data_IF_836485223237
#
_entry.id   IF_836485223237
#
_cell.length_a   1.000
_cell.length_b   1.000
_cell.length_c   1.000
_cell.angle_alpha   90.00
_cell.angle_beta   90.00
_cell.angle_gamma   90.00
#
_symmetry.space_group_name_H-M   'P 1'
#
loop_
_entity.id
_entity.type
_entity.pdbx_description
1 polymer ?
#
# COMPACT_ATOMS: atom_id res chain seq x y z
N UNK A 1 -30.13 -12.61 -9.70
CA UNK A 1 -29.44 -12.13 -8.99
C UNK A 1 -28.41 -13.33 -8.52
N UNK A 2 -27.18 -13.23 -9.20
CA UNK A 2 -26.09 -14.08 -8.94
C UNK A 2 -24.83 -13.74 -8.98
N UNK A 3 -24.81 -12.22 -9.01
CA UNK A 3 -23.57 -11.33 -9.13
C UNK A 3 -22.54 -11.33 -7.95
N UNK A 4 -23.48 -11.40 -6.70
CA UNK A 4 -22.90 -11.59 -5.67
C UNK A 4 -21.61 -12.40 -5.10
N UNK A 5 -21.27 -13.45 -5.02
CA UNK A 5 -19.98 -14.11 -5.00
C UNK A 5 -18.38 -13.40 -5.79
N UNK A 6 -19.13 -13.10 -7.32
CA UNK A 6 -17.49 -12.49 -7.66
C UNK A 6 -17.23 -11.09 -7.14
N UNK A 7 -18.27 -10.70 -6.78
CA UNK A 7 -17.58 -9.18 -6.05
C UNK A 7 -16.98 -9.47 -4.98
N UNK A 8 -17.28 -10.35 -3.78
CA UNK A 8 -17.46 -11.06 -2.56
C UNK A 8 -15.96 -11.28 -2.65
N UNK A 9 -15.46 -12.34 -3.92
CA UNK A 9 -14.24 -12.94 -4.24
C UNK A 9 -13.33 -12.00 -4.46
N UNK A 10 -13.57 -10.82 -5.29
CA UNK A 10 -12.31 -9.60 -5.51
C UNK A 10 -12.10 -8.88 -4.49
N UNK A 11 -13.43 -8.59 -3.35
CA UNK A 11 -12.95 -8.01 -2.44
C UNK A 11 -11.90 -8.97 -1.34
N UNK A 12 -11.98 -9.85 -1.47
CA UNK A 12 -11.31 -10.40 -0.59
C UNK A 12 -10.00 -10.56 -0.83
N UNK A 13 -9.69 -10.66 -2.39
CA UNK A 13 -8.57 -11.38 -3.12
C UNK A 13 -8.04 -9.71 -2.73
N UNK A 14 -8.44 -8.57 -2.67
CA UNK A 14 -8.46 -7.03 -2.62
C UNK A 14 -7.43 -6.66 -1.56
N UNK A 15 -8.24 -7.22 -0.44
CA UNK A 15 -8.03 -7.05 1.38
C UNK A 15 -6.56 -8.04 1.30
N UNK A 16 -6.58 -9.20 0.21
CA UNK A 16 -5.62 -10.36 1.11
C UNK A 16 -4.48 -9.39 0.19
N UNK A 17 -4.39 -9.03 -0.77
CA UNK A 17 -2.79 -8.17 -1.46
C UNK A 17 -2.53 -7.10 -0.81
N UNK A 18 -3.62 -6.35 0.06
CA UNK A 18 -3.36 -4.70 1.05
C UNK A 18 -2.14 -5.56 2.10
N UNK A 19 -3.39 -6.49 2.75
CA UNK A 19 -2.35 -7.38 4.27
C UNK A 19 -1.41 -7.26 3.80
N UNK A 20 -1.27 -8.44 2.67
CA UNK A 20 0.26 -8.31 2.03
C UNK A 20 1.10 -7.91 2.01
N UNK A 21 1.20 -6.56 1.20
CA UNK A 21 1.81 -5.05 1.32
C UNK A 21 1.99 -4.78 2.70
N UNK A 22 1.33 -4.60 3.66
CA UNK A 22 1.40 -4.06 5.16
C UNK A 22 2.39 -4.87 5.65
N UNK A 23 2.42 -6.34 5.68
CA UNK A 23 2.75 -7.08 6.56
C UNK A 23 4.46 -6.99 5.64
N UNK A 24 4.76 -7.01 4.18
CA UNK A 24 6.07 -6.88 3.96
C UNK A 24 6.78 -5.38 4.11
N UNK A 25 5.90 -4.68 4.43
CA UNK A 25 6.04 -3.28 4.52
C UNK A 25 6.74 -3.20 5.92
N UNK A 26 6.13 -3.56 6.73
CA UNK A 26 6.50 -3.71 8.48
C UNK A 26 8.07 -4.33 8.26
N UNK A 27 7.78 -5.39 7.79
CA UNK A 27 9.03 -6.03 7.94
C UNK A 27 10.32 -5.18 7.20
N UNK A 28 10.12 -4.98 5.90
CA UNK A 28 11.16 -3.74 5.71
C UNK A 28 11.20 -2.91 6.39
N UNK A 29 10.37 -2.34 7.02
CA UNK A 29 11.06 -1.00 7.94
C UNK A 29 11.56 -1.73 9.19
N UNK A 30 10.69 -2.38 9.91
CA UNK A 30 11.83 -3.29 11.15
C UNK A 30 13.17 -3.82 10.46
N UNK A 31 13.90 -3.96 9.36
CA UNK A 31 15.27 -4.24 8.93
C UNK A 31 15.93 -3.43 8.81
N UNK A 32 17.18 -3.26 9.31
CA UNK A 32 18.06 -2.60 8.77
C UNK A 32 19.10 -2.90 7.28
N UNK A 33 18.24 -3.19 6.34
CA UNK A 33 19.40 -3.94 5.13
C UNK A 33 18.59 -3.29 4.11
N UNK A 34 18.65 -1.86 4.24
CA UNK A 34 17.97 -0.96 2.45
C UNK A 34 19.06 -0.96 1.39
N UNK A 35 20.22 -0.66 2.08
CA UNK A 35 21.32 -0.03 1.47
C UNK A 35 22.45 -0.99 1.71
N UNK A 36 23.48 -2.08 0.80
CA UNK A 36 24.86 -2.70 0.56
C UNK A 36 25.39 -1.56 -0.02
N UNK A 37 26.71 -0.98 0.76
CA UNK A 37 27.84 -0.02 -0.34
C UNK A 37 29.37 -0.76 0.27
N UNK A 38 29.77 -0.86 -0.81
CA UNK A 38 31.42 -0.99 -0.86
C UNK A 38 32.18 0.28 0.05
N UNK A 39 32.80 0.35 1.42
CA UNK A 39 33.73 1.43 1.65
C UNK A 39 34.96 0.72 1.53
N UNK A 40 35.65 1.71 0.57
CA UNK A 40 37.49 1.74 0.68
C UNK A 40 38.10 2.67 1.80
N UNK A 41 38.66 2.20 2.93
CA UNK A 41 38.92 3.20 3.87
C UNK A 41 40.46 3.31 3.75
N UNK A 42 40.84 4.26 3.56
CA UNK A 42 42.72 3.96 3.52
C UNK A 42 42.60 4.03 5.39
N UNK A 43 43.47 2.55 5.34
CA UNK A 43 44.36 1.57 6.44
C UNK A 43 45.59 2.79 6.55
N UNK A 44 45.92 3.62 7.47
CA UNK A 44 47.17 4.17 7.60
C UNK A 44 48.39 3.28 8.47
N UNK A 45 49.20 2.74 8.39
CA UNK A 45 50.00 1.69 8.91
C UNK A 45 50.96 2.43 9.71
N UNK A 46 51.14 2.69 10.78
CA UNK A 46 52.40 3.08 10.98
C UNK A 46 53.57 2.78 11.09
N UNK A 47 53.59 1.41 10.48
CA UNK A 47 55.20 0.55 10.31
C UNK A 47 55.42 0.36 8.97
N UNK A 48 54.28 0.57 8.22
CA UNK A 48 54.85 0.59 6.57
C UNK A 48 54.41 1.87 5.91
N UNK A 49 55.01 2.52 5.70
CA UNK A 49 54.64 4.37 4.62
C UNK A 49 53.60 3.32 3.19
N UNK A 50 52.90 2.14 3.57
CA UNK A 50 51.97 2.12 2.63
C UNK A 50 50.20 2.30 2.89
N UNK A 51 49.56 3.12 2.42
CA UNK A 51 48.75 2.90 2.40
C UNK A 51 47.67 1.79 1.65
N UNK A 52 47.50 0.81 2.56
CA UNK A 52 46.31 -0.38 2.65
C UNK A 52 45.05 -0.26 2.20
N UNK A 53 44.16 -0.12 0.96
CA UNK A 53 42.42 0.20 0.89
C UNK A 53 41.95 -1.27 1.53
N UNK A 54 41.60 -1.19 2.80
CA UNK A 54 40.82 -2.30 3.22
C UNK A 54 39.41 -2.53 2.43
N UNK A 55 38.95 -2.93 1.93
CA UNK A 55 37.52 -2.94 1.12
C UNK A 55 36.65 -3.26 2.30
N UNK A 56 35.73 -2.86 2.94
CA UNK A 56 34.48 -2.69 3.95
C UNK A 56 33.14 -3.16 3.41
N UNK A 57 32.42 -3.98 3.57
CA UNK A 57 30.95 -3.87 3.54
C UNK A 57 30.46 -2.98 4.96
N UNK A 58 29.03 -2.19 4.21
CA UNK A 58 28.53 -1.16 5.06
C UNK A 58 26.80 -1.62 4.58
N UNK A 59 25.98 -1.88 5.97
CA UNK A 59 24.77 -1.96 5.52
C UNK A 59 24.12 -0.76 5.98
N UNK A 60 23.01 -0.13 5.20
CA UNK A 60 22.40 0.77 5.43
C UNK A 60 21.22 0.31 6.00
N UNK A 61 20.33 0.69 7.05
CA UNK A 61 19.10 0.68 7.28
C UNK A 61 18.34 2.09 6.97
N UNK A 62 17.13 2.11 8.27
CA UNK A 62 16.34 3.09 8.02
C UNK A 62 16.69 4.01 9.89
N UNK A 63 17.35 3.06 10.48
CA UNK A 63 17.88 3.55 11.96
C UNK A 63 18.97 3.50 12.31
N UNK A 64 19.71 2.57 11.80
CA UNK A 64 21.56 1.98 11.90
C UNK A 64 22.25 2.12 10.98
N UNK A 65 23.14 2.36 10.84
CA UNK A 65 24.82 1.81 9.51
C UNK A 65 25.61 1.17 10.17
N UNK A 66 25.41 -0.28 10.03
CA UNK A 66 26.32 -1.37 10.34
C UNK A 66 27.52 -1.28 9.64
N UNK A 67 28.53 -1.25 10.09
CA UNK A 67 29.98 -1.51 8.93
C UNK A 67 30.34 -3.77 9.18
N UNK A 68 31.51 -3.57 8.14
CA UNK A 68 31.57 -5.00 8.61
C UNK A 68 33.18 -5.32 9.78
N UNK A 69 33.48 -3.84 10.16
CA UNK A 69 34.27 -4.19 11.41
C UNK A 69 33.24 -4.45 12.57
N UNK A 70 31.57 -4.49 12.72
CA UNK A 70 30.69 -4.55 14.06
C UNK A 70 30.71 -3.44 14.56
N UNK A 71 31.23 -2.01 14.06
CA UNK A 71 30.89 -0.71 14.61
C UNK A 71 29.04 -0.74 13.94
N UNK A 72 28.23 -0.19 14.78
CA UNK A 72 27.12 0.41 14.47
C UNK A 72 26.72 1.86 14.23
N UNK A 73 26.74 2.63 13.85
CA UNK A 73 26.04 3.88 14.62
C UNK A 73 24.36 4.01 14.22
N UNK A 74 24.09 5.16 14.46
CA UNK A 74 22.65 5.14 14.99
C UNK A 74 22.65 6.02 14.06
N UNK A 75 21.75 6.54 12.58
CA UNK A 75 21.74 7.51 11.58
C UNK A 75 19.84 6.71 11.10
N UNK A 76 19.20 7.79 11.96
CA UNK A 76 17.53 7.40 11.61
C UNK A 76 17.28 8.49 10.69
N UNK A 77 16.46 8.01 9.73
CA UNK A 77 15.81 8.70 8.18
C UNK A 77 14.35 9.12 8.76
N UNK A 78 14.21 10.16 9.81
CA UNK A 78 12.79 10.32 10.29
C UNK A 78 11.87 10.27 9.15
N UNK A 79 11.84 11.35 8.39
CA UNK A 79 11.16 11.16 6.90
C UNK A 79 10.40 10.33 6.12
N UNK A 80 11.49 9.32 5.89
CA UNK A 80 11.17 8.16 5.35
C UNK A 80 10.15 7.59 6.10
N UNK A 81 10.71 7.07 7.67
CA UNK A 81 10.35 6.32 8.22
C UNK A 81 8.75 6.90 8.54
N UNK A 82 8.31 7.82 8.86
CA UNK A 82 6.84 8.58 9.31
C UNK A 82 6.45 8.86 7.80
N UNK A 83 6.64 9.10 6.87
CA UNK A 83 5.44 8.42 5.66
C UNK A 83 5.43 7.25 5.22
N UNK A 84 6.22 6.40 5.21
CA UNK A 84 6.27 5.01 5.22
C UNK A 84 5.40 4.53 6.25
N UNK A 85 5.22 4.88 7.07
CA UNK A 85 4.59 3.90 8.63
C UNK A 85 3.27 4.67 8.05
N UNK A 86 2.87 5.79 8.02
CA UNK A 86 1.50 6.73 7.36
C UNK A 86 0.47 5.61 6.32
N UNK A 87 1.45 5.73 5.39
CA UNK A 87 1.58 5.41 4.38
C UNK A 87 0.69 3.31 4.31
N UNK A 88 1.50 2.50 5.47
CA UNK A 88 0.83 1.86 5.91
C UNK A 88 -0.71 1.44 6.74
N UNK A 89 -0.74 2.37 7.64
CA UNK A 89 -1.80 2.85 7.97
C UNK A 89 -3.36 2.69 7.36
N UNK A 90 -2.69 4.04 6.46
CA UNK A 90 -3.97 3.94 5.28
C UNK A 90 -3.85 2.85 4.52
N UNK A 91 -2.89 2.09 4.41
CA UNK A 91 -3.08 0.20 3.55
C UNK A 91 -4.04 -0.41 4.49
N UNK A 92 -3.93 -0.59 6.12
CA UNK A 92 -4.27 -1.29 6.75
C UNK A 92 -5.98 -1.03 6.77
N UNK A 93 -5.97 0.33 7.19
CA UNK A 93 -7.38 0.82 7.35
C UNK A 93 -8.23 0.56 6.02
N UNK A 94 -7.46 0.48 4.61
CA UNK A 94 -8.00 0.33 3.44
C UNK A 94 -8.76 -1.01 3.09
N UNK A 95 -7.66 -1.91 3.55
CA UNK A 95 -7.95 -3.48 3.94
C UNK A 95 -9.09 -3.73 4.77
N UNK A 96 -9.21 -3.46 6.17
CA UNK A 96 -10.08 -3.55 6.52
C UNK A 96 -11.37 -3.10 6.59
N UNK A 97 -11.41 -2.17 6.16
CA UNK A 97 -12.71 -1.26 5.29
C UNK A 97 -13.15 -2.28 4.07
N UNK A 98 -12.59 -2.61 3.02
CA UNK A 98 -12.56 -3.82 2.48
C UNK A 98 -13.14 -5.21 2.68
N UNK A 99 -12.62 -5.44 3.56
CA UNK A 99 -13.34 -6.41 4.82
C UNK A 99 -14.38 -6.30 4.79
N UNK A 100 -14.95 -5.18 5.59
CA UNK A 100 -16.09 -4.88 6.62
C UNK A 100 -17.19 -4.73 5.49
N UNK A 101 -16.81 -3.81 4.11
CA UNK A 101 -17.62 -3.92 2.71
C UNK A 101 -18.18 -5.20 2.53
N UNK A 102 -17.95 -6.61 2.62
CA UNK A 102 -18.18 -7.47 2.59
C UNK A 102 -19.75 -7.80 2.78
N UNK A 103 -20.19 -7.91 3.85
CA UNK A 103 -21.34 -8.22 4.53
C UNK A 103 -22.94 -6.96 3.85
N UNK A 104 -22.12 -5.63 4.24
CA UNK A 104 -23.17 -4.07 3.69
C UNK A 104 -22.55 -3.50 3.03
N UNK A 105 -23.51 -2.94 2.16
CA UNK A 105 -23.23 -1.93 0.86
C UNK A 105 -23.39 -0.81 1.56
N UNK A 106 -22.59 -0.35 2.54
CA UNK A 106 -22.82 0.79 2.59
C UNK A 106 -22.41 1.83 1.89
N UNK A 107 -22.49 3.28 2.34
CA UNK A 107 -22.03 4.41 1.44
C UNK A 107 -20.26 4.58 1.14
N UNK A 108 -19.78 3.85 2.06
CA UNK A 108 -18.04 3.98 1.81
C UNK A 108 -17.48 3.73 1.36
N UNK A 109 -17.95 2.97 -0.37
CA UNK A 109 -17.75 2.28 -1.44
C UNK A 109 -16.41 3.37 -1.97
N UNK A 110 -16.38 4.86 -2.47
CA UNK A 110 -15.28 5.16 -2.60
C UNK A 110 -13.99 5.56 -1.58
N UNK A 111 -14.48 5.47 -0.06
CA UNK A 111 -13.54 5.40 0.70
C UNK A 111 -12.87 4.52 0.81
N UNK A 112 -12.39 3.22 0.80
CA UNK A 112 -12.01 1.91 0.37
C UNK A 112 -10.30 2.69 -0.81
N UNK A 113 -10.87 2.48 -1.93
CA UNK A 113 -10.20 2.96 -2.87
C UNK A 113 -9.33 4.30 -3.04
N UNK A 114 -10.24 5.29 -2.25
CA UNK A 114 -9.12 6.71 -1.76
C UNK A 114 -8.10 6.20 -1.13
N UNK A 115 -8.08 5.55 0.36
CA UNK A 115 -7.40 5.38 1.36
C UNK A 115 -6.25 3.89 0.65
N UNK A 116 -6.82 3.79 -0.12
CA UNK A 116 -5.34 2.45 -0.79
C UNK A 116 -4.42 3.32 -1.82
N UNK A 117 -5.64 4.01 -2.23
CA UNK A 117 -4.71 5.34 -3.04
C UNK A 117 -3.53 6.11 -2.36
N UNK A 118 -3.60 6.68 -1.95
CA UNK A 118 -3.56 7.69 -0.10
C UNK A 118 -1.90 6.89 0.22
N UNK A 119 -2.17 5.64 0.89
CA UNK A 119 -1.48 4.65 0.92
C UNK A 119 -0.07 4.59 -0.27
N UNK A 120 -0.47 4.28 -1.38
CA UNK A 120 0.45 4.13 -2.33
C UNK A 120 1.48 4.98 -3.10
N UNK A 121 0.48 6.45 -2.59
CA UNK A 121 1.72 7.61 -2.90
C UNK A 121 2.51 7.77 -2.22
N UNK A 122 1.89 7.26 -0.83
CA UNK A 122 3.32 7.89 0.33
C UNK A 122 3.78 7.06 0.57
N UNK A 123 4.29 5.35 0.30
CA UNK A 123 4.82 4.71 0.30
C UNK A 123 5.61 4.67 -0.51
N UNK A 124 5.12 5.24 -2.04
CA UNK A 124 5.77 5.08 -3.07
C UNK A 124 7.17 6.72 -2.67
N UNK A 125 6.53 7.37 -2.23
CA UNK A 125 7.01 9.24 -1.75
C UNK A 125 8.44 8.52 -0.78
N UNK A 126 8.19 7.60 0.08
CA UNK A 126 9.11 6.94 1.46
C UNK A 126 9.75 6.24 0.83
N UNK A 127 9.57 5.82 -0.52
CA UNK A 127 10.86 5.02 -1.25
C UNK A 127 11.39 5.74 -2.12
N UNK A 128 10.89 6.67 -2.65
CA UNK A 128 11.64 7.59 -3.68
C UNK A 128 12.64 8.41 -2.82
N UNK A 129 11.98 9.29 -1.31
CA UNK A 129 12.56 10.08 -0.39
C UNK A 129 14.17 9.15 -0.12
N UNK A 130 14.04 7.70 0.26
CA UNK A 130 15.20 6.70 0.49
C UNK A 130 15.87 6.97 -0.50
N UNK A 131 15.48 6.44 -2.18
CA UNK A 131 16.15 6.12 -3.20
C UNK A 131 17.31 7.40 -3.73
N UNK A 132 16.81 8.57 -3.14
CA UNK A 132 17.14 9.94 -3.29
C UNK A 132 18.88 10.18 -2.22
N UNK A 133 19.15 9.36 -1.26
CA UNK A 133 20.40 9.56 -0.63
C UNK A 133 21.04 8.41 -0.64
N UNK A 134 20.37 7.02 -0.69
CA UNK A 134 20.88 5.72 -0.98
C UNK A 134 20.71 4.71 -1.79
N UNK A 135 20.96 4.22 -2.30
CA UNK A 135 21.47 2.73 -3.56
C UNK A 135 19.85 1.97 -2.71
N UNK A 136 18.93 1.47 -3.48
CA UNK A 136 18.18 0.59 -3.37
C UNK A 136 18.48 -0.85 -3.57
N UNK A 137 19.29 -1.64 -2.92
CA UNK A 137 20.56 -2.81 -3.61
C UNK A 137 19.98 -4.05 -2.47
N UNK A 138 19.68 -3.72 -1.18
CA UNK A 138 19.58 -4.80 -0.02
C UNK A 138 17.86 -5.60 -0.07
N UNK A 139 17.97 -6.76 0.75
CA UNK A 139 17.06 -7.52 0.89
C UNK A 139 15.78 -6.73 1.42
N UNK A 140 15.61 -5.49 2.50
CA UNK A 140 14.78 -4.84 2.78
C UNK A 140 14.52 -3.80 1.74
N UNK A 141 15.19 -3.12 0.80
CA UNK A 141 14.44 -2.37 0.22
C UNK A 141 13.94 -3.28 -1.08
N UNK A 142 13.61 -4.46 -1.17
CA UNK A 142 13.04 -5.05 -2.18
C UNK A 142 11.87 -5.50 -1.75
N UNK A 143 12.17 -5.62 -0.37
CA UNK A 143 10.37 -6.11 0.50
C UNK A 143 9.92 -4.80 0.58
N UNK A 144 10.19 -3.95 0.74
CA UNK A 144 9.74 -2.58 0.47
C UNK A 144 8.95 -2.68 -0.99
N UNK A 145 9.98 -2.67 -1.78
CA UNK A 145 9.31 -2.54 -3.07
C UNK A 145 8.05 -3.28 -3.61
N UNK A 146 7.97 -4.59 -2.70
CA UNK A 146 7.22 -5.55 -2.96
C UNK A 146 5.96 -5.37 -2.17
N UNK A 147 5.90 -4.48 -1.07
CA UNK A 147 4.89 -3.97 -0.80
C UNK A 147 3.67 -3.25 -1.05
N UNK A 148 4.80 -2.03 -1.69
CA UNK A 148 4.61 -1.05 -2.53
C UNK A 148 3.69 -2.18 -4.11
N UNK A 149 4.25 -2.95 -4.65
CA UNK A 149 3.56 -3.76 -5.70
C UNK A 149 2.60 -4.19 -5.31
N UNK A 150 2.19 -4.57 -4.42
CA UNK A 150 1.01 -5.61 -3.42
C UNK A 150 0.03 -4.58 -3.29
N UNK A 151 0.27 -3.35 -2.70
CA UNK A 151 -0.32 -2.09 -2.46
C UNK A 151 -1.11 -1.48 -3.78
N UNK A 152 -0.05 -1.31 -5.21
CA UNK A 152 -0.67 -1.05 -6.56
C UNK A 152 -1.49 -1.77 -7.25
N UNK A 153 -1.71 -3.64 -6.74
CA UNK A 153 -2.41 -4.71 -7.42
C UNK A 153 -3.75 -4.72 -6.18
N UNK A 154 -3.92 -4.31 -5.26
CA UNK A 154 -5.29 -3.96 -4.49
C UNK A 154 -6.12 -3.06 -5.05
N UNK A 155 -5.05 -1.62 -5.35
CA UNK A 155 -5.84 -0.49 -5.67
C UNK A 155 -6.91 -0.88 -7.01
N UNK A 156 -6.45 -1.60 -8.21
CA UNK A 156 -7.36 -1.11 -9.37
C UNK A 156 -8.46 -2.48 -8.87
N UNK A 157 -8.46 -3.59 -7.88
CA UNK A 157 -9.10 -4.97 -7.74
C UNK A 157 -10.34 -3.54 -6.49
N UNK A 158 -9.92 -3.41 -6.08
CA UNK A 158 -10.94 -2.23 -4.92
C UNK A 158 -11.73 -1.44 -5.42
N UNK A 159 -10.86 -0.56 -6.46
CA UNK A 159 -12.10 0.58 -7.63
C UNK A 159 -12.43 -0.01 -8.29
N UNK A 160 -12.27 -1.08 -8.94
CA UNK A 160 -13.38 -1.89 -9.77
C UNK A 160 -14.36 -2.62 -9.47
N UNK A 161 -14.37 -2.73 -7.81
CA UNK A 161 -15.65 -3.67 -6.90
C UNK A 161 -16.14 -2.22 -6.80
N UNK A 162 -15.82 -1.01 -6.05
CA UNK A 162 -16.01 0.00 -5.80
C UNK A 162 -17.35 0.49 -7.35
N UNK A 163 -16.82 0.56 -8.54
CA UNK A 163 -17.40 1.02 -9.55
C UNK A 163 -18.59 0.10 -10.24
N UNK A 164 -18.34 -1.09 -9.83
CA UNK A 164 -19.64 -2.45 -9.79
C UNK A 164 -20.78 -1.79 -9.30
N UNK A 165 -20.85 -1.75 -7.45
CA UNK A 165 -21.34 -1.16 -6.79
C UNK A 165 -22.26 -0.15 -7.45
N UNK A 166 -21.78 0.94 -7.87
CA UNK A 166 -21.91 1.85 -7.80
C UNK A 166 -23.03 2.18 -9.06
N UNK A 167 -23.01 1.22 -10.02
CA UNK A 167 -23.49 1.19 -11.40
C UNK A 167 -24.74 0.05 -11.04
N UNK A 168 -25.18 -0.67 -9.61
CA UNK A 168 -26.15 -0.85 -9.66
C UNK A 168 -27.33 -0.62 -8.76
N UNK A 169 -26.33 0.29 -7.48
CA UNK A 169 -27.55 1.23 -7.05
C UNK A 169 -28.22 2.29 -8.29
N UNK A 170 -27.42 2.81 -8.99
CA UNK A 170 -28.40 3.69 -9.97
C UNK A 170 -29.23 2.72 -10.88
N UNK A 171 -28.86 1.90 -11.32
CA UNK A 171 -30.06 0.84 -12.09
C UNK A 171 -31.39 0.63 -11.04
N UNK A 172 -30.96 0.06 -9.92
CA UNK A 172 -32.23 -0.25 -8.79
C UNK A 172 -33.09 0.91 -8.85
N UNK A 173 -32.37 2.15 -8.17
CA UNK A 173 -32.90 3.36 -7.97
C UNK A 173 -33.84 3.82 -9.66
N UNK A 174 -33.50 3.67 -10.58
CA UNK A 174 -33.73 4.15 -11.79
C UNK A 174 -35.32 2.79 -11.89
N UNK A 175 -34.61 1.45 -12.06
CA UNK A 175 -35.79 0.52 -11.75
C UNK A 175 -37.22 1.30 -11.30
N UNK A 176 -36.98 1.13 -9.30
CA UNK A 176 -37.91 0.93 -8.48
C UNK A 176 -38.37 2.93 -8.74
N UNK A 177 -37.85 4.07 -9.25
CA UNK A 177 -38.41 4.44 -9.72
C UNK A 177 -39.07 4.82 -10.97
N UNK A 178 -38.79 3.72 -11.82
CA UNK A 178 -40.10 3.37 -12.80
C UNK A 178 -41.07 2.63 -12.50
N UNK A 179 -40.92 2.14 -11.61
CA UNK A 179 -42.30 1.12 -11.03
C UNK A 179 -43.41 2.42 -9.98
N UNK A 180 -42.39 3.20 -9.17
CA UNK A 180 -43.49 4.23 -8.58
C UNK A 180 -43.93 5.19 -10.04
N UNK A 181 -43.38 5.42 -10.67
CA UNK A 181 -44.28 6.15 -12.16
C UNK A 181 -45.37 5.39 -12.60
N UNK A 182 -45.09 3.98 -12.75
CA UNK A 182 -45.87 3.39 -13.52
C UNK A 182 -47.36 2.78 -12.29
N UNK A 183 -47.31 2.80 -11.46
CA UNK A 183 -48.02 3.01 -10.48
C UNK A 183 -48.96 3.86 -10.28
N UNK A 184 -48.17 5.53 -10.26
CA UNK A 184 -49.23 6.55 -10.16
C UNK A 184 -49.74 7.21 -11.80
N UNK A 185 -49.70 6.55 -12.74
CA UNK A 185 -50.32 6.43 -13.88
C UNK A 185 -51.14 5.21 -13.74
N UNK A 186 -51.29 4.21 -13.55
CA UNK A 186 -52.27 3.21 -12.99
C UNK A 186 -53.44 3.70 -12.16
N UNK A 187 -53.12 4.52 -11.46
CA UNK A 187 -54.15 4.86 -10.23
C UNK A 187 -54.98 5.88 -10.68
N UNK A 188 -55.05 6.88 -11.95
CA UNK A 188 -55.43 7.84 -12.38
C UNK A 188 -56.41 7.44 -13.51
N UNK A 189 -56.43 6.36 -13.90
CA UNK A 189 -57.40 5.97 -15.23
C UNK A 189 -58.58 4.99 -14.52
N UNK A 190 -58.79 4.66 -13.23
CA UNK A 190 -60.01 4.41 -12.85
C UNK A 190 -61.19 4.65 -12.80
N UNK A 191 -61.19 6.04 -12.36
CA UNK A 191 -62.52 6.68 -12.43
C UNK A 191 -62.82 7.87 -13.36
N UNK A 192 -63.66 7.24 -14.09
CA UNK A 192 -64.34 7.94 -15.31
C UNK A 192 -65.06 6.97 -15.79
N UNK A 193 -66.46 7.54 -15.68
CA UNK A 193 -67.86 7.22 -15.59
C UNK A 193 -68.23 5.86 -16.13
#
# INVERSE_FOLDING_TARGET
MTYEPLNRRLAILAAAFALLGVVLGAIALGTNYWTIASISEPVFNHTTLVTERQHGLMWNGLFHECRSSGVCNFEFLPATFIICVIGLVFLLIGSILSILDVPKATDRRFVTPLFIYVACVLMTAGLVDYASRRLLNSHSSRSMIAAVVFAYTALPLSAFVAGRYSTYERTALVNNGVHLTTQKYSATNGNGL
#
